data_IF_998493860428
#
_entry.id   IF_998493860428
#
_cell.length_a   1.000
_cell.length_b   1.000
_cell.length_c   1.000
_cell.angle_alpha   90.00
_cell.angle_beta   90.00
_cell.angle_gamma   90.00
#
_symmetry.space_group_name_H-M   'P 1'
#
loop_
_entity.id
_entity.type
_entity.pdbx_description
1 polymer ?
#
# COMPACT_ATOMS: atom_id res chain seq x y z
N UNK A 1 -26.27 -3.47 -11.90
CA UNK A 1 -26.18 -4.75 -11.37
C UNK A 1 -26.70 -4.82 -10.15
N UNK A 2 -26.91 -5.95 -9.55
CA UNK A 2 -26.90 -5.83 -8.01
C UNK A 2 -27.20 -7.71 -7.77
N UNK A 3 -26.19 -7.70 -6.50
CA UNK A 3 -25.97 -9.23 -6.15
C UNK A 3 -25.38 -10.02 -6.88
N UNK A 4 -24.36 -10.05 -7.58
CA UNK A 4 -23.84 -10.35 -8.44
C UNK A 4 -22.44 -10.97 -7.90
N UNK A 5 -22.52 -12.27 -8.45
CA UNK A 5 -21.21 -13.21 -7.89
C UNK A 5 -20.88 -13.45 -9.14
N UNK A 6 -18.87 -12.97 -8.96
CA UNK A 6 -18.00 -13.21 -10.25
C UNK A 6 -16.82 -14.30 -9.90
N UNK A 7 -16.93 -15.70 -11.68
CA UNK A 7 -16.04 -16.35 -10.78
C UNK A 7 -15.08 -17.25 -12.15
N UNK A 8 -15.10 -15.58 -13.11
CA UNK A 8 -14.37 -15.55 -14.42
C UNK A 8 -13.90 -14.28 -14.27
N UNK A 9 -13.17 -13.90 -15.28
CA UNK A 9 -12.40 -13.03 -15.46
C UNK A 9 -11.09 -12.46 -15.15
N UNK A 10 -10.40 -13.55 -14.72
CA UNK A 10 -8.73 -13.43 -13.85
C UNK A 10 -7.70 -14.40 -15.25
N UNK A 11 -8.31 -14.92 -16.11
CA UNK A 11 -7.52 -15.62 -16.98
C UNK A 11 -6.34 -15.55 -17.46
N UNK A 12 -6.46 -13.61 -17.95
CA UNK A 12 -5.38 -12.75 -18.05
C UNK A 12 -4.45 -12.56 -16.94
N UNK A 13 -4.45 -13.17 -15.92
CA UNK A 13 -3.36 -13.18 -14.48
C UNK A 13 -3.80 -11.77 -13.63
N UNK A 14 -3.02 -11.25 -12.77
CA UNK A 14 -3.55 -10.41 -11.60
C UNK A 14 -3.54 -9.58 -12.91
N UNK A 15 -4.40 -8.41 -12.35
CA UNK A 15 -4.28 -6.86 -12.91
C UNK A 15 -4.62 -6.77 -14.41
N UNK A 16 -5.04 -7.66 -14.78
CA UNK A 16 -5.17 -8.07 -16.82
C UNK A 16 -6.31 -6.72 -16.79
N UNK A 17 -6.17 -6.35 -18.06
CA UNK A 17 -7.43 -5.49 -18.57
C UNK A 17 -8.22 -6.34 -19.45
N UNK A 18 -8.04 -7.29 -19.77
CA UNK A 18 -9.03 -8.20 -20.54
C UNK A 18 -10.20 -8.21 -19.99
N UNK A 19 -11.00 -7.19 -20.77
CA UNK A 19 -12.36 -7.08 -20.57
C UNK A 19 -13.91 -7.99 -21.14
N UNK A 20 -12.83 -9.64 -21.56
CA UNK A 20 -13.55 -10.42 -22.46
C UNK A 20 -14.62 -11.29 -22.00
N UNK A 21 -14.17 -11.19 -20.19
CA UNK A 21 -14.95 -12.61 -19.26
C UNK A 21 -15.16 -11.36 -18.12
N UNK A 22 -16.00 -11.79 -16.93
CA UNK A 22 -16.23 -11.17 -15.85
C UNK A 22 -17.13 -9.77 -15.79
N UNK A 23 -16.73 -9.25 -14.67
CA UNK A 23 -18.00 -8.34 -14.77
C UNK A 23 -17.57 -7.10 -15.31
N UNK A 24 -17.71 -6.30 -16.32
CA UNK A 24 -17.60 -4.50 -16.55
C UNK A 24 -18.70 -4.02 -16.26
N UNK A 25 -18.43 -2.60 -15.43
CA UNK A 25 -19.02 -1.82 -14.65
C UNK A 25 -19.27 -0.33 -15.21
N UNK A 26 -19.91 -0.19 -15.89
CA UNK A 26 -20.26 0.92 -16.68
C UNK A 26 -20.93 1.99 -15.93
N UNK A 27 -21.78 1.70 -15.37
CA UNK A 27 -23.29 2.12 -14.40
C UNK A 27 -22.67 1.80 -12.87
N UNK A 28 -24.00 1.33 -12.57
CA UNK A 28 -23.64 1.26 -11.17
C UNK A 28 -23.85 -0.58 -10.89
N UNK A 29 -22.86 -0.79 -10.11
CA UNK A 29 -22.63 -2.36 -9.09
C UNK A 29 -23.22 -2.26 -7.75
N UNK A 30 -23.53 -2.98 -7.31
CA UNK A 30 -24.13 -3.18 -6.01
C UNK A 30 -24.08 -4.49 -5.23
N UNK A 31 -23.13 -4.74 -4.21
CA UNK A 31 -23.18 -6.09 -3.66
C UNK A 31 -22.27 -6.90 -4.50
N UNK A 32 -21.01 -6.55 -4.99
CA UNK A 32 -20.90 -7.65 -6.03
C UNK A 32 -19.80 -8.48 -5.04
N UNK A 33 -19.88 -9.74 -5.04
CA UNK A 33 -19.31 -10.81 -4.71
C UNK A 33 -17.93 -11.40 -5.39
N UNK A 34 -16.76 -11.57 -5.71
CA UNK A 34 -15.98 -11.95 -6.41
C UNK A 34 -14.91 -12.59 -5.93
N UNK A 35 -15.38 -14.20 -6.19
CA UNK A 35 -14.51 -15.62 -5.64
C UNK A 35 -13.12 -15.42 -6.41
N UNK A 36 -12.56 -16.55 -6.30
CA UNK A 36 -11.34 -17.09 -6.91
C UNK A 36 -11.26 -16.96 -8.41
N UNK A 37 -10.36 -16.39 -9.49
CA UNK A 37 -10.83 -16.49 -10.53
C UNK A 37 -11.49 -14.99 -11.31
N UNK A 38 -12.54 -14.64 -10.15
CA UNK A 38 -13.29 -13.48 -10.15
C UNK A 38 -12.69 -12.66 -10.59
N UNK A 39 -13.23 -11.46 -11.61
CA UNK A 39 -12.55 -10.18 -12.07
C UNK A 39 -13.86 -9.55 -12.20
N UNK A 40 -13.81 -7.81 -11.72
CA UNK A 40 -14.96 -6.96 -11.62
C UNK A 40 -13.77 -5.62 -12.43
N UNK A 41 -14.51 -5.47 -13.45
CA UNK A 41 -13.71 -3.96 -13.82
C UNK A 41 -14.80 -2.43 -13.77
N UNK A 42 -14.32 -1.88 -12.99
CA UNK A 42 -14.97 -0.37 -12.55
C UNK A 42 -14.51 0.40 -13.59
N UNK A 43 -15.29 0.35 -14.55
CA UNK A 43 -14.58 1.44 -15.60
C UNK A 43 -14.85 3.11 -15.25
N UNK A 44 -14.62 3.56 -16.04
CA UNK A 44 -13.90 5.14 -15.52
C UNK A 44 -15.26 5.59 -15.23
N UNK A 45 -16.55 5.89 -15.68
CA UNK A 45 -17.96 6.63 -15.45
C UNK A 45 -18.98 5.37 -14.28
N UNK A 46 -18.31 3.93 -13.78
CA UNK A 46 -18.61 3.37 -13.60
C UNK A 46 -18.61 3.29 -11.97
N UNK A 47 -19.63 3.10 -10.71
CA UNK A 47 -19.55 2.64 -9.66
C UNK A 47 -19.41 1.43 -9.24
N UNK A 48 -18.88 0.68 -8.40
CA UNK A 48 -18.82 -0.31 -7.88
C UNK A 48 -19.11 0.02 -5.85
N UNK A 49 -20.46 -0.58 -5.40
CA UNK A 49 -20.44 -0.16 -4.19
C UNK A 49 -20.93 -1.75 -3.22
N UNK A 50 -20.34 -1.65 -1.95
CA UNK A 50 -20.34 -2.87 -1.35
C UNK A 50 -19.75 -4.16 -1.90
N UNK A 51 -18.71 -4.01 -2.60
CA UNK A 51 -17.99 -5.08 -3.30
C UNK A 51 -17.11 -6.03 -2.46
N UNK A 52 -17.38 -7.04 -2.00
CA UNK A 52 -16.35 -8.11 -0.91
C UNK A 52 -15.51 -9.19 -2.40
N UNK A 53 -13.93 -9.31 -1.97
CA UNK A 53 -13.38 -9.99 -2.80
C UNK A 53 -12.81 -10.53 -2.06
N UNK A 54 -12.79 -12.27 -2.57
CA UNK A 54 -12.14 -13.50 -2.15
C UNK A 54 -10.59 -14.01 -2.69
N UNK A 55 -9.98 -14.55 -2.02
CA UNK A 55 -8.95 -14.86 -2.20
C UNK A 55 -8.76 -14.98 -3.71
N UNK A 56 -7.94 -14.36 -4.36
CA UNK A 56 -7.76 -15.10 -5.79
C UNK A 56 -8.71 -14.36 -7.14
N UNK A 57 -9.70 -13.15 -6.09
CA UNK A 57 -10.61 -12.68 -7.16
C UNK A 57 -9.69 -11.22 -7.36
N UNK A 58 -10.14 -10.38 -8.21
CA UNK A 58 -9.41 -8.64 -8.58
C UNK A 58 -10.54 -7.95 -8.95
N UNK A 59 -10.31 -6.75 -8.17
CA UNK A 59 -11.15 -5.61 -9.13
C UNK A 59 -9.99 -4.49 -9.47
N UNK A 60 -10.51 -4.24 -10.68
CA UNK A 60 -9.94 -3.63 -11.14
C UNK A 60 -10.37 -1.68 -11.06
N UNK A 61 -10.15 -0.46 -10.72
CA UNK A 61 -10.64 0.29 -10.41
C UNK A 61 -10.33 1.57 -11.42
N UNK A 62 -10.97 1.67 -12.17
CA UNK A 62 -10.67 3.44 -12.95
C UNK A 62 -12.02 4.20 -12.68
N UNK A 63 -13.46 4.25 -12.36
CA UNK A 63 -13.96 4.78 -12.11
C UNK A 63 -14.02 5.13 -10.39
N UNK A 64 -14.68 4.60 -9.91
CA UNK A 64 -15.33 4.39 -8.57
C UNK A 64 -15.52 2.86 -7.68
N UNK A 65 -14.72 2.81 -6.33
CA UNK A 65 -15.23 1.64 -6.23
C UNK A 65 -15.76 2.27 -4.41
N UNK A 66 -16.42 2.04 -3.69
CA UNK A 66 -16.86 2.34 -2.32
C UNK A 66 -17.15 1.14 -1.71
N UNK A 67 -16.48 0.86 -0.29
CA UNK A 67 -17.30 0.02 0.92
C UNK A 67 -16.07 -1.23 0.42
N UNK A 68 -15.14 -1.43 -0.58
CA UNK A 68 -14.43 -2.72 -1.01
C UNK A 68 -13.72 -3.28 0.43
N UNK A 69 -14.38 -4.66 0.44
CA UNK A 69 -13.76 -5.79 1.31
C UNK A 69 -13.06 -6.72 0.80
N UNK A 70 -11.61 -6.72 1.22
CA UNK A 70 -10.77 -7.41 0.28
C UNK A 70 -10.13 -8.49 1.88
N UNK A 71 -10.79 -9.60 1.45
CA UNK A 71 -11.01 -11.05 2.20
C UNK A 71 -9.84 -12.22 1.78
N UNK A 72 -8.34 -11.58 1.48
CA UNK A 72 -7.66 -12.19 0.43
C UNK A 72 -7.20 -11.99 -1.25
N UNK A 73 -8.15 -11.34 -1.42
CA UNK A 73 -8.52 -11.09 -2.76
C UNK A 73 -7.36 -9.00 -3.34
N UNK A 74 -7.71 -8.93 -4.60
CA UNK A 74 -7.17 -7.96 -4.71
C UNK A 74 -8.04 -6.61 -4.96
N UNK A 75 -7.22 -5.46 -5.10
CA UNK A 75 -7.70 -4.12 -5.71
C UNK A 75 -7.04 -3.68 -6.11
N UNK A 76 -7.08 -2.93 -7.55
CA UNK A 76 -5.93 -1.96 -8.71
C UNK A 76 -6.81 -0.53 -9.07
N UNK A 77 -5.93 0.05 -7.90
CA UNK A 77 -7.18 1.69 -8.53
C UNK A 77 -5.91 2.53 -9.00
N UNK A 78 -6.58 2.15 -10.77
CA UNK A 78 -5.36 2.77 -11.19
C UNK A 78 -5.52 4.37 -11.61
N UNK A 79 -5.00 4.71 -12.75
CA UNK A 79 -5.05 6.61 -13.04
C UNK A 79 -6.63 6.85 -12.82
N UNK A 80 -7.03 8.10 -11.93
CA UNK A 80 -8.46 8.24 -12.12
C UNK A 80 -9.50 7.63 -11.58
N UNK A 81 -8.73 6.31 -10.95
CA UNK A 81 -9.55 5.43 -10.43
C UNK A 81 -9.56 5.97 -8.57
N UNK A 82 -11.04 6.21 -8.24
CA UNK A 82 -11.14 6.23 -6.59
C UNK A 82 -11.19 5.46 -5.78
N UNK A 83 -10.83 4.54 -5.03
CA UNK A 83 -11.19 3.52 -3.81
C UNK A 83 -11.39 4.18 -2.60
N UNK A 84 -12.55 4.33 -2.02
CA UNK A 84 -13.23 5.04 -0.34
C UNK A 84 -13.74 3.66 0.06
N UNK A 85 -13.37 3.94 1.68
CA UNK A 85 -13.64 2.89 2.83
C UNK A 85 -13.34 1.57 2.60
N UNK A 86 -12.11 1.27 1.79
CA UNK A 86 -11.75 0.17 1.50
C UNK A 86 -11.27 -0.93 2.90
N UNK A 87 -11.37 -1.80 3.22
CA UNK A 87 -11.16 -2.28 4.21
C UNK A 87 -10.34 -3.22 3.88
N UNK A 88 -8.76 -3.96 4.12
CA UNK A 88 -7.85 -4.83 3.94
C UNK A 88 -7.78 -5.62 4.89
N UNK A 89 -8.48 -6.79 4.86
CA UNK A 89 -8.49 -7.92 5.59
C UNK A 89 -6.94 -8.82 5.67
N UNK A 90 -6.61 -9.86 6.57
CA UNK A 90 -5.72 -10.82 5.97
C UNK A 90 -5.59 -11.50 4.52
N UNK A 91 -3.95 -11.07 4.54
CA UNK A 91 -3.62 -11.31 2.96
C UNK A 91 -4.82 -10.60 1.93
N UNK A 92 -5.44 -9.55 2.08
CA UNK A 92 -5.64 -8.57 0.85
C UNK A 92 -4.85 -7.87 0.41
N UNK A 93 -5.45 -7.02 -0.45
CA UNK A 93 -3.87 -6.19 -0.96
C UNK A 93 -4.99 -5.42 -1.76
N UNK A 94 -4.60 -3.92 -1.15
CA UNK A 94 -5.02 -2.94 -2.05
C UNK A 94 -3.94 -2.04 -3.17
N UNK A 95 -3.57 -2.36 -3.92
CA UNK A 95 -2.79 -1.60 -4.79
C UNK A 95 -3.11 -0.54 -5.32
N UNK A 96 -2.43 0.92 -5.14
CA UNK A 96 -2.97 2.10 -5.43
C UNK A 96 -1.73 2.79 -6.29
N UNK A 97 -2.18 3.11 -7.87
CA UNK A 97 -1.15 3.32 -8.84
C UNK A 97 -0.83 3.97 -9.09
N UNK A 98 0.13 4.66 -10.01
CA UNK A 98 0.23 6.23 -10.54
C UNK A 98 -1.15 6.63 -11.13
N UNK A 99 -1.15 8.31 -10.40
CA UNK A 99 -2.55 8.95 -10.41
C UNK A 99 -4.19 8.55 -9.65
N UNK A 100 -3.97 7.37 -9.18
CA UNK A 100 -5.22 6.67 -8.49
C UNK A 100 -5.32 7.25 -7.27
N UNK A 101 -6.37 6.98 -6.45
CA UNK A 101 -6.73 7.58 -5.19
C UNK A 101 -7.28 7.06 -4.10
N UNK A 102 -6.73 6.47 -3.56
CA UNK A 102 -7.64 5.82 -2.11
C UNK A 102 -7.78 7.03 -0.89
N UNK A 103 -9.01 6.82 -0.31
CA UNK A 103 -9.52 7.55 1.06
C UNK A 103 -10.10 6.44 1.69
N UNK A 104 -10.17 6.51 2.81
CA UNK A 104 -10.31 6.37 4.30
C UNK A 104 -10.28 4.81 4.10
N UNK A 105 -8.94 4.30 3.48
CA UNK A 105 -8.33 2.88 3.59
C UNK A 105 -7.80 2.39 5.33
N UNK A 106 -8.60 0.96 5.37
CA UNK A 106 -8.44 0.80 6.64
C UNK A 106 -7.33 -0.68 6.80
N UNK A 107 -6.33 -0.68 6.72
CA UNK A 107 -5.77 -2.09 6.78
C UNK A 107 -5.41 -2.84 7.96
N UNK A 108 -6.16 -3.63 8.15
CA UNK A 108 -5.96 -5.03 9.76
C UNK A 108 -4.87 -5.80 9.52
N UNK A 109 -4.58 -6.36 10.46
CA UNK A 109 -3.90 -7.39 10.69
C UNK A 109 -3.42 -8.68 9.75
N UNK A 110 -2.19 -8.31 9.02
CA UNK A 110 -1.70 -9.09 7.11
C UNK A 110 -2.37 -8.79 6.50
N UNK A 111 -2.89 -7.63 6.21
CA UNK A 111 -3.74 -6.72 4.93
C UNK A 111 -2.35 -6.11 4.49
N UNK A 112 -2.44 -5.83 3.44
CA UNK A 112 -1.33 -4.70 2.54
C UNK A 112 -2.26 -3.78 1.72
N UNK A 113 -1.27 -2.49 2.30
CA UNK A 113 -1.56 -1.46 1.36
C UNK A 113 -0.13 -0.79 0.34
N UNK A 114 -0.50 -0.98 -0.65
CA UNK A 114 0.38 -0.64 -1.60
C UNK A 114 0.48 0.59 -2.17
N UNK A 115 1.43 1.75 -2.02
CA UNK A 115 0.79 3.32 -2.75
C UNK A 115 2.35 3.12 -3.81
N UNK A 116 2.22 2.94 -5.00
CA UNK A 116 3.23 3.38 -5.64
C UNK A 116 3.73 4.70 -5.76
N UNK A 117 4.77 4.93 -6.52
CA UNK A 117 4.71 6.44 -7.05
C UNK A 117 3.70 7.21 -7.68
N UNK A 118 3.64 8.66 -7.46
CA UNK A 118 2.37 9.24 -8.01
C UNK A 118 0.97 8.94 -7.71
N UNK A 119 0.90 7.56 -6.78
CA UNK A 119 -0.64 7.42 -6.38
C UNK A 119 -0.42 8.24 -4.95
N UNK A 120 -2.15 7.96 -4.51
CA UNK A 120 -2.26 9.01 -3.58
C UNK A 120 -2.97 8.06 -2.60
N UNK A 121 -2.45 7.83 -1.06
CA UNK A 121 -3.79 7.14 -0.29
C UNK A 121 -3.78 8.19 1.14
N UNK A 122 -5.30 8.58 1.53
CA UNK A 122 -5.49 9.75 2.24
C UNK A 122 -6.32 8.88 3.35
N UNK A 123 -6.02 9.24 4.91
CA UNK A 123 -7.21 9.44 6.07
C UNK A 123 -6.96 7.39 6.04
N UNK A 124 -5.83 6.75 5.50
CA UNK A 124 -5.30 5.46 5.91
C UNK A 124 -5.36 5.45 7.59
N UNK A 125 -5.65 4.05 8.30
CA UNK A 125 -5.49 3.46 8.79
C UNK A 125 -5.28 2.26 9.54
N UNK A 126 -3.67 2.15 9.69
CA UNK A 126 -2.55 1.33 9.47
C UNK A 126 -3.00 0.75 11.05
N UNK A 127 -3.51 -0.48 11.42
CA UNK A 127 -3.94 -1.46 12.20
C UNK A 127 -2.65 -2.13 12.48
N UNK A 128 -2.57 -2.56 13.89
CA UNK A 128 -1.15 -3.19 13.78
C UNK A 128 -0.76 -4.49 13.34
N UNK A 129 0.03 -4.95 12.79
CA UNK A 129 0.03 -5.99 12.13
C UNK A 129 -0.27 -5.75 10.37
N UNK A 130 -1.10 -4.29 10.20
CA UNK A 130 -0.92 -4.03 8.81
C UNK A 130 0.00 -3.65 7.87
N UNK A 131 0.63 -4.12 6.70
CA UNK A 131 1.68 -3.58 6.18
C UNK A 131 1.29 -2.48 5.20
N UNK A 132 2.05 -1.49 4.89
CA UNK A 132 2.22 -0.29 3.90
C UNK A 132 3.48 -0.90 3.42
N UNK A 133 3.16 -0.73 1.54
CA UNK A 133 4.52 -0.76 1.39
C UNK A 133 4.34 0.34 0.25
N UNK A 134 5.29 1.22 0.25
CA UNK A 134 5.22 2.79 -0.51
C UNK A 134 6.58 3.44 -0.38
N UNK A 135 6.90 4.20 -1.39
CA UNK A 135 8.06 5.25 -1.50
C UNK A 135 7.93 6.72 -1.03
N UNK A 136 9.10 7.21 -0.75
CA UNK A 136 8.67 8.77 -1.06
C UNK A 136 8.54 9.17 -2.01
N UNK A 137 8.25 8.48 -3.11
CA UNK A 137 7.27 9.40 -4.63
C UNK A 137 6.13 9.06 -4.74
N UNK A 138 5.55 9.10 -3.55
CA UNK A 138 3.69 8.53 -3.33
C UNK A 138 3.58 9.66 -2.20
N UNK A 139 1.83 9.99 -1.88
CA UNK A 139 1.70 10.39 -1.47
C UNK A 139 0.66 9.40 -0.25
N UNK A 140 1.23 9.22 0.92
CA UNK A 140 0.23 8.20 2.18
C UNK A 140 0.04 9.31 3.18
N UNK A 141 -1.15 9.75 3.60
CA UNK A 141 -1.10 10.35 5.11
C UNK A 141 -2.29 9.93 6.03
N UNK A 142 -2.44 9.24 7.14
CA UNK A 142 -2.85 8.34 7.98
C UNK A 142 -2.51 8.57 9.04
N UNK A 143 -2.82 7.26 9.82
CA UNK A 143 -2.67 6.95 11.61
C UNK A 143 -2.35 5.36 11.49
N UNK A 144 -1.63 5.14 12.54
CA UNK A 144 -0.95 3.79 12.82
C UNK A 144 -0.72 4.04 14.00
N UNK A 145 -0.04 3.23 15.37
CA UNK A 145 -0.66 2.37 16.44
C UNK A 145 0.44 3.27 17.30
N UNK A 146 1.16 4.30 16.75
CA UNK A 146 1.95 5.43 17.23
C UNK A 146 1.48 6.42 17.20
N UNK A 147 0.92 7.09 16.13
CA UNK A 147 -0.11 8.18 15.73
C UNK A 147 -0.15 8.43 14.77
N UNK A 148 -0.14 9.69 14.42
CA UNK A 148 -0.23 10.40 12.81
C UNK A 148 1.02 10.12 11.99
N UNK A 149 1.18 9.69 10.66
CA UNK A 149 2.22 9.89 10.00
C UNK A 149 1.90 10.39 8.63
N UNK A 150 3.28 10.07 7.59
CA UNK A 150 2.54 10.99 6.47
C UNK A 150 4.13 10.82 5.49
N UNK A 151 3.67 10.70 4.00
CA UNK A 151 4.80 9.99 3.18
C UNK A 151 4.17 11.25 1.88
N UNK A 152 4.92 12.30 1.68
CA UNK A 152 4.42 13.77 0.78
C UNK A 152 5.65 13.83 0.24
N UNK A 153 5.32 14.90 -0.67
CA UNK A 153 6.59 15.81 -0.93
C UNK A 153 7.78 15.46 -0.90
N UNK A 154 8.41 14.00 -0.83
CA UNK A 154 9.73 13.61 -0.66
C UNK A 154 10.26 13.27 0.70
N UNK A 155 9.02 13.30 1.65
CA UNK A 155 9.18 13.59 3.34
C UNK A 155 8.37 12.31 3.58
N UNK A 156 8.91 11.58 4.21
CA UNK A 156 8.44 10.37 5.56
C UNK A 156 8.73 10.82 6.50
N UNK A 157 7.64 11.27 7.48
CA UNK A 157 7.47 11.13 9.09
C UNK A 157 6.41 10.16 10.11
N UNK A 158 7.29 9.42 10.66
CA UNK A 158 6.47 8.90 12.37
C UNK A 158 5.68 7.31 11.10
N UNK A 159 6.87 6.64 9.97
CA UNK A 159 5.65 5.31 9.07
C UNK A 159 6.34 4.03 10.03
N UNK A 160 5.31 4.01 10.38
CA UNK A 160 5.87 2.26 10.67
C UNK A 160 5.64 0.85 9.86
N UNK A 161 7.20 0.06 9.71
CA UNK A 161 7.37 -1.06 9.20
C UNK A 161 7.14 -2.48 9.78
N UNK A 162 6.05 -3.03 9.42
CA UNK A 162 5.73 -4.67 10.23
C UNK A 162 5.26 -5.20 8.98
N UNK A 163 5.18 -6.79 9.40
CA UNK A 163 4.76 -7.65 8.78
C UNK A 163 4.57 -7.95 6.95
N UNK A 164 5.72 -7.41 6.46
CA UNK A 164 5.56 -7.33 4.97
C UNK A 164 5.94 -5.57 4.69
N UNK A 165 5.34 -4.51 5.43
CA UNK A 165 5.99 -3.25 5.14
C UNK A 165 7.33 -3.01 5.05
N UNK A 166 6.97 -1.89 3.86
CA UNK A 166 8.85 -1.69 3.27
C UNK A 166 8.47 -0.03 2.45
N UNK A 167 9.41 0.98 3.29
CA UNK A 167 9.55 2.02 2.77
C UNK A 167 10.73 2.29 2.18
N UNK A 168 10.78 3.05 0.72
CA UNK A 168 12.03 3.21 0.13
C UNK A 168 11.81 4.69 -0.02
N UNK A 169 13.14 5.10 0.67
CA UNK A 169 14.03 6.61 0.38
C UNK A 169 14.73 6.69 -0.63
N UNK A 170 14.13 7.67 -1.73
CA UNK A 170 14.71 7.88 -2.47
C UNK A 170 15.75 8.76 -2.46
N UNK A 171 16.71 9.13 -3.43
CA UNK A 171 17.23 10.05 -3.61
C UNK A 171 16.84 11.40 -3.71
N UNK A 172 17.39 12.32 -3.02
CA UNK A 172 17.37 13.50 -2.62
C UNK A 172 15.97 13.88 -1.47
N UNK A 173 15.70 12.70 -1.06
CA UNK A 173 14.47 12.48 -0.16
C UNK A 173 14.76 12.33 1.23
N UNK A 174 13.58 12.07 1.77
CA UNK A 174 14.13 11.72 3.33
C UNK A 174 12.94 11.24 4.37
N UNK A 175 13.07 10.65 5.40
CA UNK A 175 12.47 9.45 6.37
C UNK A 175 12.85 10.00 7.74
N UNK A 176 12.39 10.40 8.36
CA UNK A 176 12.24 10.57 10.06
C UNK A 176 11.16 9.57 11.00
N UNK A 177 11.95 9.10 12.02
CA UNK A 177 10.81 8.53 12.98
C UNK A 177 10.49 7.08 12.33
N UNK A 178 11.19 7.00 11.66
CA UNK A 178 10.83 5.41 10.86
C UNK A 178 10.97 4.31 12.31
N UNK A 179 9.81 3.68 12.83
CA UNK A 179 9.73 2.40 13.18
C UNK A 179 9.63 1.40 12.44
N UNK A 180 10.84 0.51 12.45
CA UNK A 180 11.20 -1.21 11.57
C UNK A 180 11.29 -2.17 12.76
N UNK A 181 9.58 -2.63 12.78
CA UNK A 181 9.51 -4.07 13.51
C UNK A 181 9.62 -5.06 12.46
N UNK A 182 9.52 -6.38 12.76
CA UNK A 182 9.46 -7.68 12.54
C UNK A 182 8.85 -8.08 11.16
N UNK A 183 9.52 -8.00 10.29
CA UNK A 183 9.14 -8.40 8.75
C UNK A 183 8.97 -6.96 8.02
N UNK A 184 9.54 -5.65 8.59
CA UNK A 184 9.57 -4.31 7.97
C UNK A 184 10.57 -4.30 7.67
N UNK A 185 10.73 -3.66 6.24
CA UNK A 185 12.05 -3.06 5.53
C UNK A 185 12.17 -1.34 5.48
N UNK A 186 13.06 -0.85 5.53
CA UNK A 186 13.08 0.64 5.57
C UNK A 186 14.54 0.08 4.88
N UNK A 187 14.16 0.49 3.10
CA UNK A 187 14.96 0.91 1.97
C UNK A 187 15.70 2.12 1.98
N UNK A 188 16.92 2.62 1.67
CA UNK A 188 17.27 4.05 1.18
C UNK A 188 18.43 4.03 0.72
N UNK A 189 18.35 4.68 -0.85
CA UNK A 189 18.92 4.71 -2.26
C UNK A 189 20.09 5.58 -1.77
N UNK A 190 21.13 5.59 -2.99
CA UNK A 190 22.14 6.44 -2.64
C UNK A 190 21.64 7.95 -2.69
N UNK A 191 21.83 9.03 -1.92
CA UNK A 191 21.64 10.45 -1.60
C UNK A 191 20.83 10.48 -0.62
N UNK A 192 19.83 8.91 -0.06
CA UNK A 192 18.57 9.39 0.38
C UNK A 192 19.15 9.07 2.02
N UNK A 193 18.04 9.89 2.82
CA UNK A 193 18.40 10.43 4.36
C UNK A 193 17.23 9.65 5.10
N UNK A 194 17.66 8.97 5.81
CA UNK A 194 16.77 8.48 6.88
C UNK A 194 17.38 8.48 8.95
N UNK A 195 16.34 9.19 9.32
CA UNK A 195 17.16 9.80 10.87
C UNK A 195 15.90 9.27 12.01
N UNK A 196 16.21 9.10 13.08
CA UNK A 196 15.49 8.80 13.99
C UNK A 196 15.10 7.35 13.64
N UNK A 197 15.65 6.72 13.30
CA UNK A 197 15.33 5.06 12.76
C UNK A 197 15.10 4.45 13.76
N UNK A 198 14.35 3.84 14.29
CA UNK A 198 13.98 2.98 15.29
C UNK A 198 14.14 1.43 15.05
N UNK A 199 15.01 0.58 15.10
CA UNK A 199 14.79 -0.98 14.51
C UNK A 199 14.56 -2.01 15.85
N UNK A 200 13.95 -2.59 15.60
CA UNK A 200 13.63 -4.16 16.80
C UNK A 200 13.97 -5.23 16.00
N UNK A 201 13.85 -6.60 16.71
CA UNK A 201 14.10 -7.64 16.06
C UNK A 201 12.96 -8.11 15.10
N UNK A 202 13.92 -8.55 14.14
CA UNK A 202 12.84 -9.19 12.50
C UNK A 202 13.12 -7.62 11.61
N UNK A 203 13.60 -6.57 12.17
CA UNK A 203 13.52 -5.61 10.81
C UNK A 203 14.77 -5.79 10.31
N UNK A 204 14.30 -5.03 9.07
CA UNK A 204 15.47 -5.17 7.97
C UNK A 204 15.60 -3.53 7.31
N UNK A 205 17.08 -3.23 7.62
CA UNK A 205 17.88 -1.91 6.91
C UNK A 205 18.25 -2.54 5.41
N UNK A 206 17.93 -1.68 4.73
CA UNK A 206 18.71 -1.90 2.94
C UNK A 206 19.26 -0.56 3.03
N UNK A 207 20.46 -0.59 2.83
CA UNK A 207 21.09 0.97 2.76
C UNK A 207 22.24 0.98 1.83
N UNK A 208 22.34 1.70 0.45
CA UNK A 208 22.62 1.52 -0.73
C UNK A 208 24.00 2.47 -0.40
N UNK A 209 25.84 2.61 -0.56
CA UNK A 209 26.46 3.37 -0.98
C UNK A 209 26.06 4.74 -1.07
N UNK A 210 26.45 5.63 -0.03
CA UNK A 210 25.50 6.93 0.10
C UNK A 210 24.86 7.51 0.27
N UNK A 211 24.02 6.20 1.17
CA UNK A 211 22.86 6.68 1.91
C UNK A 211 23.15 7.20 3.68
N UNK A 212 22.48 7.81 4.10
CA UNK A 212 23.05 8.69 5.07
C UNK A 212 21.36 8.11 6.00
N UNK A 213 22.26 7.32 7.61
CA UNK A 213 21.19 6.59 8.08
C UNK A 213 21.35 6.87 9.34
N UNK A 214 20.96 7.21 10.56
CA UNK A 214 21.14 7.38 12.07
C UNK A 214 19.77 6.98 12.70
N UNK A 215 19.89 6.22 13.82
CA UNK A 215 19.12 5.16 14.38
C UNK A 215 19.48 4.89 15.48
N UNK A 216 18.78 3.89 16.17
CA UNK A 216 18.69 2.90 17.75
C UNK A 216 18.18 1.62 17.26
N UNK A 217 18.87 0.61 17.75
CA UNK A 217 18.37 -0.76 17.77
C UNK A 217 19.22 -1.13 19.37
N UNK A 218 19.05 -2.48 19.53
CA UNK A 218 19.25 -3.07 20.53
C UNK A 218 20.50 -3.60 21.46
N UNK A 219 21.39 -2.60 20.50
CA UNK A 219 22.36 -2.75 20.54
C UNK A 219 22.72 -1.28 20.89
N UNK A 220 21.96 -0.01 21.04
CA UNK A 220 22.53 1.27 21.14
C UNK A 220 22.17 1.81 20.01
N UNK A 221 23.05 3.37 19.57
CA UNK A 221 22.77 3.73 17.91
C UNK A 221 23.70 3.48 17.32
N UNK A 222 23.52 3.19 16.09
CA UNK A 222 23.68 2.98 14.90
C UNK A 222 23.81 4.16 14.02
N UNK A 223 24.82 4.52 12.91
CA UNK A 223 24.57 5.15 12.28
C UNK A 223 25.40 4.56 10.73
N UNK A 224 25.14 5.35 9.46
CA UNK A 224 25.63 4.99 8.13
C UNK A 224 25.93 6.32 7.93
N UNK A 225 26.97 6.82 7.33
CA UNK A 225 27.64 7.82 6.79
C UNK A 225 27.33 7.78 5.09
N UNK A 226 26.78 9.08 4.78
CA UNK A 226 26.67 8.82 3.58
C UNK A 226 27.91 9.26 2.52
N UNK A 227 28.99 10.33 3.27
CA UNK A 227 30.08 10.49 1.95
C UNK A 227 31.17 9.26 2.26
N UNK A 228 31.20 8.58 3.50
CA UNK A 228 32.12 7.44 3.34
C UNK A 228 31.35 6.23 2.97
N UNK A 229 30.42 6.07 3.12
CA UNK A 229 29.47 4.70 3.72
C UNK A 229 30.13 3.94 5.09
N UNK A 230 30.89 4.56 5.42
CA UNK A 230 31.34 3.91 7.20
C UNK A 230 30.16 3.62 7.69
N UNK A 231 29.33 2.22 8.50
CA UNK A 231 28.72 1.96 9.24
C UNK A 231 29.11 2.02 10.51
N UNK A 232 28.87 2.79 12.01
CA UNK A 232 28.86 2.89 12.98
C UNK A 232 28.75 1.26 14.19
#
# INVERSE_FOLDING_TARGET
ATDTVVNTGAEGGPDAENGDTGQTVYGDAVRTTINKNGRQIVAAEGTANTTVVYAGGDQTVHGHALDTTLNGGYQYVHNGGTASGTVVNSDGWQIIKEGGLADFTTVNQKGKLQVNAGGTATHVTLKQGGALVTSTAATVLGSNRLGNFTVENGKADGVVLESGGRLDVLEGHSAQKTRVDDGGTLAVSAGGKATGVTMTSGGALIADSGATVEGTNASGKFSIDGISGQAS
#
